data_IF_092180049872
#
_entry.id   IF_092180049872
#
_cell.length_a   1.000
_cell.length_b   1.000
_cell.length_c   1.000
_cell.angle_alpha   90.00
_cell.angle_beta   90.00
_cell.angle_gamma   90.00
#
_symmetry.space_group_name_H-M   'P 1'
#
loop_
_entity.id
_entity.type
_entity.pdbx_description
1 polymer ?
#
# COMPACT_ATOMS: atom_id res chain seq x y z
N UNK A 1 1.64 10.19 20.03
CA UNK A 1 1.62 9.99 18.35
C UNK A 1 2.39 9.23 17.57
N UNK A 2 3.51 8.36 18.44
CA UNK A 2 4.73 8.52 17.66
C UNK A 2 4.90 6.39 17.83
N UNK A 3 4.53 5.52 18.60
CA UNK A 3 4.23 4.71 18.25
C UNK A 3 3.48 3.67 17.34
N UNK A 4 2.55 4.51 17.23
CA UNK A 4 1.45 4.33 16.04
C UNK A 4 2.05 4.59 14.50
N UNK A 5 2.25 5.52 14.06
CA UNK A 5 2.71 6.04 13.23
C UNK A 5 4.17 5.11 13.16
N UNK A 6 5.22 4.68 13.55
CA UNK A 6 5.85 3.67 13.66
C UNK A 6 5.51 2.38 13.32
N UNK A 7 4.48 2.16 13.57
CA UNK A 7 3.82 0.44 13.51
C UNK A 7 2.89 0.58 11.40
N UNK A 8 2.67 2.48 11.28
CA UNK A 8 1.82 2.63 10.02
C UNK A 8 3.20 2.48 8.97
N UNK A 9 4.14 3.10 9.60
CA UNK A 9 5.18 3.06 8.42
C UNK A 9 6.28 1.66 8.68
N UNK A 10 6.39 1.12 9.36
CA UNK A 10 6.32 -0.81 9.42
C UNK A 10 5.48 -1.39 8.41
N UNK A 11 4.42 -1.62 8.51
CA UNK A 11 2.81 -2.19 7.63
C UNK A 11 3.14 -1.03 6.46
N UNK A 12 3.84 0.10 5.50
CA UNK A 12 3.70 0.44 4.66
C UNK A 12 4.95 -0.59 3.89
N UNK A 13 6.23 -0.01 4.77
CA UNK A 13 7.43 -0.99 4.12
C UNK A 13 7.05 -2.48 4.12
N UNK A 14 6.53 -3.01 4.50
CA UNK A 14 5.99 -4.81 4.91
C UNK A 14 5.28 -4.68 3.21
N UNK A 15 4.63 -3.95 3.09
CA UNK A 15 3.42 -3.97 2.27
C UNK A 15 4.05 -3.60 0.84
N UNK A 16 5.09 -2.82 0.63
CA UNK A 16 6.02 -2.43 -0.39
C UNK A 16 6.68 -3.48 -0.74
N UNK A 17 7.29 -4.27 0.32
CA UNK A 17 8.39 -5.65 0.12
C UNK A 17 7.76 -6.78 -0.41
N UNK A 18 6.05 -6.87 -0.10
CA UNK A 18 5.50 -7.79 -0.38
C UNK A 18 5.10 -7.54 -2.37
N UNK A 19 4.83 -6.76 -2.48
CA UNK A 19 4.64 -6.21 -4.08
C UNK A 19 6.05 -6.45 -4.81
N UNK A 20 7.54 -5.83 -4.09
CA UNK A 20 8.42 -6.21 -4.74
C UNK A 20 8.39 -7.92 -5.24
N UNK A 21 8.24 -8.72 -3.98
CA UNK A 21 8.39 -9.89 -4.31
C UNK A 21 7.31 -10.69 -5.27
N UNK A 22 6.12 -10.15 -5.16
CA UNK A 22 5.01 -10.33 -6.26
C UNK A 22 5.81 -10.02 -7.77
N UNK A 23 6.71 -8.94 -7.93
CA UNK A 23 7.02 -8.41 -9.14
C UNK A 23 7.55 -9.20 -9.57
N UNK A 24 9.06 -10.01 -8.41
CA UNK A 24 10.01 -10.35 -8.49
C UNK A 24 9.20 -11.87 -9.40
N UNK A 25 8.21 -12.73 -8.59
CA UNK A 25 7.92 -13.32 -9.34
C UNK A 25 7.37 -13.80 -10.18
N UNK A 26 6.54 -12.62 -10.86
CA UNK A 26 5.09 -12.38 -11.68
C UNK A 26 5.66 -11.87 -12.48
N UNK A 27 6.20 -11.07 -12.73
CA UNK A 27 6.80 -9.83 -13.61
C UNK A 27 5.95 -8.54 -13.30
N UNK A 28 5.75 -7.55 -13.82
CA UNK A 28 5.08 -6.54 -13.51
C UNK A 28 4.02 -6.38 -14.48
N UNK A 29 3.12 -6.36 -14.48
CA UNK A 29 1.71 -6.00 -15.18
C UNK A 29 1.29 -4.89 -15.21
N UNK A 30 1.53 -3.94 -16.33
CA UNK A 30 0.73 -2.14 -15.94
C UNK A 30 -0.96 -2.77 -16.15
N UNK A 31 -1.50 -3.64 -16.83
CA UNK A 31 -2.78 -3.89 -17.05
C UNK A 31 -3.34 -4.36 -16.10
N UNK A 32 -2.49 -5.27 -15.68
CA UNK A 32 -3.37 -5.35 -13.85
C UNK A 32 -3.41 -4.55 -12.61
N UNK A 33 -2.08 -3.94 -12.82
CA UNK A 33 -2.06 -2.69 -11.83
C UNK A 33 -2.89 -1.56 -12.19
N UNK A 34 -3.24 -1.13 -13.62
CA UNK A 34 -4.24 0.14 -14.07
C UNK A 34 -5.43 0.04 -13.33
N UNK A 35 -6.06 -1.73 -14.01
CA UNK A 35 -7.36 -1.96 -14.26
C UNK A 35 -7.24 -3.43 -13.07
N UNK A 36 -7.02 -3.27 -12.12
CA UNK A 36 -7.04 -4.82 -11.47
C UNK A 36 -8.10 -5.48 -11.13
N UNK A 37 -8.19 -6.77 -11.55
CA UNK A 37 -9.21 -8.26 -11.24
C UNK A 37 -9.93 -7.66 -9.55
N UNK A 38 -11.12 -7.48 -9.49
CA UNK A 38 -11.53 -7.75 -8.18
C UNK A 38 -10.88 -9.39 -7.40
N UNK A 39 -10.42 -8.96 -6.31
CA UNK A 39 -9.78 -9.64 -5.44
C UNK A 39 -8.86 -10.39 -6.20
N UNK A 40 -8.13 -9.98 -6.89
CA UNK A 40 -6.96 -9.90 -7.41
C UNK A 40 -5.76 -9.40 -6.48
N UNK A 41 -4.49 -9.66 -6.92
CA UNK A 41 -3.46 -9.39 -5.63
C UNK A 41 -3.47 -7.89 -5.70
N UNK A 42 -3.09 -6.90 -7.57
CA UNK A 42 -3.11 -5.48 -7.00
C UNK A 42 -4.27 -5.04 -6.92
N UNK A 43 -5.31 -5.34 -6.51
CA UNK A 43 -6.76 -4.86 -5.78
C UNK A 43 -6.70 -4.80 -4.79
N UNK A 44 -6.35 -5.78 -3.70
CA UNK A 44 -5.93 -5.95 -2.33
C UNK A 44 -4.42 -4.89 -2.04
N UNK A 45 -3.37 -5.05 -3.07
CA UNK A 45 -2.43 -4.04 -3.13
C UNK A 45 -2.78 -2.96 -2.74
N UNK A 46 -3.25 -2.26 -3.69
CA UNK A 46 -3.67 -0.57 -3.83
C UNK A 46 -4.64 -0.15 -3.18
N UNK A 47 -5.66 -1.07 -2.48
CA UNK A 47 -6.69 -1.00 -1.34
C UNK A 47 -5.72 -0.86 -0.11
N UNK A 48 -5.09 -1.29 0.05
CA UNK A 48 -3.84 -1.18 1.57
C UNK A 48 -3.21 -0.31 1.33
N UNK A 49 -2.36 -0.01 0.08
CA UNK A 49 -1.79 0.80 0.25
C UNK A 49 -2.65 2.50 0.25
N UNK A 50 -3.17 2.76 -0.33
CA UNK A 50 -4.23 3.92 -0.06
C UNK A 50 -4.34 4.08 1.67
N UNK A 51 -5.22 3.12 1.78
CA UNK A 51 -5.57 2.75 3.53
C UNK A 51 -4.10 3.48 4.45
N UNK A 52 -3.42 2.69 4.39
CA UNK A 52 -2.02 3.24 5.14
C UNK A 52 -1.10 4.68 4.55
N UNK A 53 -1.56 4.80 2.87
CA UNK A 53 -1.18 6.25 3.03
C UNK A 53 -2.29 7.54 3.82
N UNK A 54 -2.95 6.81 3.36
CA UNK A 54 -4.09 7.68 4.27
C UNK A 54 -3.89 8.25 5.72
N UNK A 55 -3.83 6.87 6.32
CA UNK A 55 -3.50 7.06 7.80
C UNK A 55 -2.43 7.82 8.34
N UNK A 56 -1.21 7.56 7.57
CA UNK A 56 -0.05 8.29 7.38
C UNK A 56 0.12 9.58 7.58
N UNK A 57 -1.06 10.29 6.30
CA UNK A 57 -0.94 11.73 5.59
C UNK A 57 -2.18 12.21 6.49
N UNK A 58 -3.28 12.04 6.89
CA UNK A 58 -4.18 12.34 7.77
C UNK A 58 -3.57 13.41 9.36
N UNK A 59 -3.18 12.70 9.72
CA UNK A 59 -2.10 13.82 10.73
C UNK A 59 -1.36 14.60 10.58
N UNK A 60 -1.16 14.44 9.11
CA UNK A 60 -0.18 15.67 8.70
C UNK A 60 -0.95 16.82 8.27
N UNK A 61 -2.23 16.84 7.87
CA UNK A 61 -2.78 17.50 6.87
C UNK A 61 -4.18 17.75 8.70
N UNK A 62 -4.20 18.79 9.29
CA UNK A 62 -4.91 18.96 10.14
C UNK A 62 -6.31 20.11 9.53
N UNK A 63 -7.09 19.57 9.14
CA UNK A 63 -7.83 20.78 8.49
C UNK A 63 -8.05 22.02 9.05
N UNK A 64 -7.77 23.06 8.34
CA UNK A 64 -7.65 24.42 8.56
C UNK A 64 -8.74 24.97 9.19
#
# INVERSE_FOLDING_TARGET
>A
MSADMDKLVQEHIKLQNEFMEYIHKNGFDFTEYSAPTPGGFYDTYRKRWLELTHAITTPLHPEK
#
